data_IF_545329001972
#
_entry.id   IF_545329001972
#
_cell.length_a   1.000
_cell.length_b   1.000
_cell.length_c   1.000
_cell.angle_alpha   90.00
_cell.angle_beta   90.00
_cell.angle_gamma   90.00
#
_symmetry.space_group_name_H-M   'P 1'
#
loop_
_entity.id
_entity.type
_entity.pdbx_description
1 polymer ?
#
# COMPACT_ATOMS: atom_id res chain seq x y z
N UNK A 1 -12.30 -17.80 49.79
CA UNK A 1 -13.08 -17.52 47.87
C UNK A 1 -12.86 -16.16 47.32
N UNK A 2 -13.80 -14.84 47.91
CA UNK A 2 -13.51 -13.54 47.24
C UNK A 2 -12.80 -13.10 47.16
N UNK A 3 -12.01 -13.25 48.29
CA UNK A 3 -10.09 -12.74 47.96
C UNK A 3 -9.31 -13.52 46.64
N UNK A 4 -9.46 -14.83 46.47
CA UNK A 4 -8.39 -15.11 45.46
C UNK A 4 -9.16 -14.74 44.01
N UNK A 5 -10.25 -14.83 44.03
CA UNK A 5 -11.04 -14.36 42.67
C UNK A 5 -10.66 -13.12 42.07
N UNK A 6 -10.70 -11.89 43.03
CA UNK A 6 -9.95 -10.76 42.67
C UNK A 6 -8.46 -10.28 42.47
N UNK A 7 -7.73 -11.43 43.21
CA UNK A 7 -6.36 -11.36 42.34
C UNK A 7 -6.39 -12.22 41.24
N UNK A 8 -6.96 -12.99 40.42
CA UNK A 8 -6.94 -13.52 39.66
C UNK A 8 -7.70 -12.49 38.52
N UNK A 9 -8.37 -11.84 39.24
CA UNK A 9 -9.03 -10.68 37.75
C UNK A 9 -8.33 -9.99 37.72
N UNK A 10 -7.32 -8.90 38.39
CA UNK A 10 -6.16 -8.22 38.49
C UNK A 10 -5.18 -8.54 37.48
N UNK A 11 -4.66 -9.85 38.18
CA UNK A 11 -3.42 -10.61 37.21
C UNK A 11 -3.86 -10.88 35.62
N UNK A 12 -5.63 -11.05 34.99
CA UNK A 12 -6.03 -10.47 33.51
C UNK A 12 -5.78 -9.40 33.36
N UNK A 13 -6.61 -8.69 33.90
CA UNK A 13 -6.11 -7.41 33.21
C UNK A 13 -5.02 -7.21 33.17
N UNK A 14 -3.97 -7.17 33.84
CA UNK A 14 -3.06 -6.79 33.82
C UNK A 14 -2.14 -7.31 32.81
N UNK A 15 -2.51 -8.70 32.32
CA UNK A 15 -2.22 -9.08 31.24
C UNK A 15 -2.29 -8.59 30.58
N UNK A 16 -3.72 -8.20 29.82
CA UNK A 16 -4.77 -7.63 28.68
C UNK A 16 -4.04 -6.62 28.92
N UNK A 17 -3.63 -5.31 29.45
CA UNK A 17 -3.32 -4.26 29.06
C UNK A 17 -1.42 -4.05 28.96
N UNK A 18 -0.84 -5.08 29.37
CA UNK A 18 0.64 -5.83 28.31
C UNK A 18 0.75 -5.79 27.15
N UNK A 19 -0.60 -7.08 26.65
CA UNK A 19 -0.45 -7.52 25.62
C UNK A 19 -0.71 -6.13 24.68
N UNK A 20 -2.15 -5.50 25.02
CA UNK A 20 -2.58 -4.08 23.86
C UNK A 20 -1.15 -3.14 23.61
N UNK A 21 -0.43 -2.94 25.30
CA UNK A 21 0.52 -1.98 24.91
C UNK A 21 1.74 -2.19 24.22
N UNK A 22 1.88 -3.49 23.88
CA UNK A 22 3.17 -4.41 23.02
C UNK A 22 3.11 -4.17 21.83
N UNK A 23 1.51 -4.89 21.07
CA UNK A 23 1.12 -4.43 20.25
C UNK A 23 1.42 -3.20 19.34
N UNK A 24 0.56 -2.29 20.07
CA UNK A 24 0.92 -0.52 19.93
C UNK A 24 2.30 -0.15 19.47
N UNK A 25 3.62 -0.83 20.43
CA UNK A 25 4.38 -0.27 20.37
C UNK A 25 5.40 -1.00 19.07
N UNK A 26 4.61 -2.51 18.83
CA UNK A 26 4.88 -3.06 17.32
C UNK A 26 4.54 -2.49 16.25
N UNK A 27 2.89 -1.91 16.13
CA UNK A 27 2.51 -1.66 14.93
C UNK A 27 3.00 0.21 14.74
N UNK A 28 3.51 1.00 15.90
CA UNK A 28 3.97 2.21 15.50
C UNK A 28 5.71 2.48 15.33
N UNK A 29 6.51 1.17 15.67
CA UNK A 29 7.52 0.84 14.82
C UNK A 29 7.29 0.48 13.24
N UNK A 30 6.34 -0.69 13.11
CA UNK A 30 6.41 -0.54 11.69
C UNK A 30 6.06 0.39 10.77
N UNK A 31 5.04 1.63 11.70
CA UNK A 31 4.92 2.50 10.64
C UNK A 31 5.70 3.44 10.33
N UNK A 32 6.35 3.87 11.42
CA UNK A 32 7.67 4.70 10.88
C UNK A 32 8.53 3.97 10.19
N UNK A 33 8.34 2.98 10.52
CA UNK A 33 9.67 2.18 9.28
C UNK A 33 9.26 1.95 7.86
N UNK A 34 8.09 1.86 8.02
CA UNK A 34 7.09 1.78 6.43
C UNK A 34 7.15 3.06 6.07
N UNK A 35 7.53 4.23 6.77
CA UNK A 35 7.74 5.91 6.04
C UNK A 35 8.82 5.99 5.95
N UNK A 36 10.10 5.01 6.72
CA UNK A 36 11.24 5.71 5.86
C UNK A 36 11.92 4.95 4.43
N UNK A 37 11.35 3.72 5.08
CA UNK A 37 10.82 2.92 3.41
C UNK A 37 10.51 3.30 2.11
N UNK A 38 9.38 4.49 2.31
CA UNK A 38 8.42 4.48 0.98
C UNK A 38 9.14 5.91 0.34
N UNK A 39 10.04 6.87 1.61
CA UNK A 39 10.51 8.17 1.18
C UNK A 39 11.59 7.93 0.63
N UNK A 40 12.58 6.54 0.89
CA UNK A 40 13.90 6.47 -0.16
C UNK A 40 14.04 4.72 0.09
N UNK A 41 14.11 4.01 0.03
CA UNK A 41 13.78 2.25 -0.31
C UNK A 41 15.39 1.96 -0.42
N UNK A 42 16.06 2.54 -1.19
CA UNK A 42 17.62 2.39 -1.80
C UNK A 42 18.49 2.71 -0.29
N UNK A 43 18.16 4.01 0.85
CA UNK A 43 18.50 4.06 1.82
C UNK A 43 18.45 3.74 3.13
N UNK A 44 17.14 3.07 2.83
CA UNK A 44 16.57 2.23 4.12
C UNK A 44 17.47 0.84 3.79
N UNK A 45 17.65 -0.15 2.60
CA UNK A 45 18.16 -1.03 2.47
C UNK A 45 20.08 -0.72 2.49
N UNK A 46 20.39 0.31 3.08
CA UNK A 46 21.71 0.19 3.33
C UNK A 46 21.81 0.73 4.76
N UNK A 47 20.83 0.85 5.21
CA UNK A 47 21.21 1.05 6.74
C UNK A 47 19.77 -0.53 7.39
N UNK A 48 19.62 -1.02 6.89
CA UNK A 48 18.90 -1.95 7.26
C UNK A 48 19.35 -3.82 7.33
N UNK A 49 20.28 -4.80 8.47
CA UNK A 49 20.16 -5.92 7.84
C UNK A 49 19.08 -6.19 6.71
N UNK A 50 20.06 -6.39 5.56
CA UNK A 50 19.43 -7.28 4.64
C UNK A 50 19.41 -8.17 4.30
N UNK A 51 19.91 -9.79 5.55
CA UNK A 51 19.80 -10.90 5.88
C UNK A 51 18.67 -11.46 5.52
N UNK A 52 17.85 -12.35 4.59
CA UNK A 52 16.54 -12.57 4.27
C UNK A 52 16.60 -13.80 5.76
N UNK A 53 15.55 -13.11 6.58
CA UNK A 53 15.28 -14.08 7.22
C UNK A 53 13.88 -15.15 6.54
N UNK A 54 14.20 -16.10 6.45
CA UNK A 54 13.43 -17.50 5.71
C UNK A 54 12.51 -17.95 7.09
N UNK A 55 13.25 -18.25 8.07
CA UNK A 55 12.43 -19.52 9.07
C UNK A 55 11.55 -17.99 10.39
N UNK A 56 10.70 -17.99 10.01
CA UNK A 56 10.06 -16.88 11.09
C UNK A 56 9.14 -17.65 11.85
N UNK A 57 10.02 -16.56 13.44
CA UNK A 57 9.28 -17.99 14.42
C UNK A 57 8.31 -16.64 15.71
N UNK A 58 8.58 -15.56 14.81
CA UNK A 58 7.64 -14.59 15.65
C UNK A 58 7.53 -13.20 14.74
N UNK A 59 6.90 -12.03 15.42
CA UNK A 59 6.31 -10.98 14.66
C UNK A 59 7.68 -9.94 14.34
N UNK A 60 8.53 -9.83 15.31
CA UNK A 60 9.61 -9.36 15.04
C UNK A 60 10.31 -9.61 13.66
N UNK A 61 10.51 -11.22 13.73
CA UNK A 61 11.25 -11.53 12.84
C UNK A 61 10.24 -11.70 10.97
N UNK A 62 9.06 -11.42 11.38
CA UNK A 62 7.99 -11.53 10.35
C UNK A 62 8.38 -10.05 9.72
N UNK A 63 7.97 -9.05 10.81
CA UNK A 63 7.94 -7.52 10.36
C UNK A 63 9.20 -6.99 9.53
N UNK A 64 10.57 -7.79 9.90
CA UNK A 64 12.08 -7.28 9.67
C UNK A 64 12.07 -8.41 8.05
N UNK A 65 11.34 -9.26 8.15
CA UNK A 65 11.37 -10.20 6.44
C UNK A 65 10.21 -9.23 5.40
N UNK A 66 9.29 -8.50 6.11
CA UNK A 66 8.26 -8.09 5.53
C UNK A 66 8.75 -6.48 4.41
N UNK A 67 9.99 -5.64 5.75
CA UNK A 67 10.27 -4.86 5.43
C UNK A 67 11.15 -4.50 4.39
N UNK A 68 12.11 -5.52 4.73
CA UNK A 68 13.43 -6.15 3.66
C UNK A 68 12.71 -6.20 1.89
N UNK A 69 11.77 -7.06 2.47
CA UNK A 69 11.10 -7.44 1.03
C UNK A 69 10.64 -6.49 0.24
N UNK A 70 9.80 -5.57 1.07
CA UNK A 70 9.37 -4.46 0.19
C UNK A 70 10.17 -3.66 0.13
N UNK A 71 11.10 -3.03 0.90
CA UNK A 71 12.29 -2.52 -0.05
C UNK A 71 12.99 -2.74 -1.28
N UNK A 72 13.16 -4.59 -1.29
CA UNK A 72 13.67 -4.99 -2.53
C UNK A 72 12.67 -5.01 -3.38
N UNK A 73 11.84 -5.13 -3.18
CA UNK A 73 10.66 -5.01 -4.35
C UNK A 73 10.98 -3.59 -4.88
N UNK A 74 10.28 -2.39 -4.08
CA UNK A 74 11.00 -0.96 -4.86
C UNK A 74 11.79 -1.12 -5.48
N UNK A 75 13.63 -1.23 -4.95
CA UNK A 75 14.58 -1.45 -5.45
C UNK A 75 15.20 -2.30 -6.63
N UNK A 76 14.70 -3.63 -6.33
CA UNK A 76 15.27 -4.59 -7.24
C UNK A 76 13.97 -5.39 -8.63
N UNK A 77 13.32 -4.93 -7.67
CA UNK A 77 11.74 -5.88 -8.57
C UNK A 77 11.94 -7.37 -7.78
N UNK A 78 12.23 -7.16 -6.85
CA UNK A 78 12.53 -8.66 -6.30
C UNK A 78 11.44 -8.94 -5.54
N UNK A 79 10.67 -10.07 -5.45
CA UNK A 79 9.16 -10.57 -5.09
C UNK A 79 9.99 -11.81 -3.97
N UNK A 80 9.13 -11.95 -3.13
CA UNK A 80 9.79 -12.98 -2.01
C UNK A 80 8.80 -14.06 -2.40
N UNK A 81 9.36 -15.40 -1.54
CA UNK A 81 8.51 -16.57 -1.61
C UNK A 81 7.28 -16.40 -0.76
N UNK A 82 5.67 -16.52 -1.87
CA UNK A 82 4.44 -16.31 -1.43
C UNK A 82 4.38 -17.16 -0.04
N UNK A 83 5.22 -18.39 0.10
CA UNK A 83 4.56 -19.24 1.32
C UNK A 83 5.27 -18.45 2.88
N UNK A 84 6.42 -17.76 2.59
CA UNK A 84 7.09 -17.18 3.54
C UNK A 84 5.90 -15.90 3.64
N UNK A 85 5.43 -15.36 3.11
CA UNK A 85 3.78 -13.85 3.19
C UNK A 85 2.86 -14.91 3.47
N UNK A 86 2.31 -15.93 3.52
CA UNK A 86 1.87 -16.82 3.96
C UNK A 86 1.89 -17.01 5.41
N UNK A 87 3.47 -17.13 5.71
CA UNK A 87 3.51 -17.44 7.56
C UNK A 87 3.33 -15.92 8.16
N UNK A 88 3.93 -15.06 7.42
CA UNK A 88 4.26 -13.79 8.14
C UNK A 88 2.68 -12.85 8.04
N UNK A 89 1.55 -13.22 7.68
CA UNK A 89 0.61 -13.11 7.79
C UNK A 89 -0.60 -14.28 8.42
N UNK A 90 0.07 -15.38 8.85
CA UNK A 90 -0.57 -16.06 9.70
C UNK A 90 -0.16 -15.37 11.30
N UNK A 91 1.16 -15.22 11.63
CA UNK A 91 1.93 -14.66 12.46
C UNK A 91 1.22 -13.23 12.91
N UNK A 92 1.05 -12.07 12.14
CA UNK A 92 0.10 -10.92 12.20
C UNK A 92 -1.19 -11.32 12.45
N UNK A 93 -1.77 -12.16 11.79
CA UNK A 93 -3.18 -12.37 12.29
C UNK A 93 -3.21 -12.48 13.85
N UNK A 94 -2.55 -13.66 14.37
CA UNK A 94 -2.16 -14.40 15.48
C UNK A 94 -1.55 -13.24 16.74
N UNK A 95 -0.90 -12.37 16.56
CA UNK A 95 -0.76 -10.75 17.11
C UNK A 95 -1.59 -10.14 17.00
N UNK A 96 -2.70 -10.28 16.08
CA UNK A 96 -3.72 -9.07 15.87
C UNK A 96 -3.16 -7.39 15.40
N UNK A 97 -1.69 -7.89 14.67
CA UNK A 97 -0.77 -6.55 13.82
C UNK A 97 -1.49 -6.33 13.10
N UNK A 98 -2.08 -5.57 12.32
CA UNK A 98 -3.58 -5.41 11.37
C UNK A 98 -2.47 -4.26 10.52
N UNK A 99 -1.88 -3.75 10.29
CA UNK A 99 -1.12 -3.03 9.72
C UNK A 99 0.09 -3.71 8.78
N UNK A 100 0.42 -4.70 9.62
CA UNK A 100 1.30 -5.40 8.55
C UNK A 100 0.90 -7.07 7.85
N UNK A 101 -0.87 -6.99 8.25
CA UNK A 101 -0.97 -7.95 7.87
C UNK A 101 -1.80 -7.87 6.68
N UNK A 102 -2.39 -6.42 6.70
CA UNK A 102 -2.91 -5.46 5.37
C UNK A 102 -1.98 -5.43 4.66
N UNK A 103 -0.83 -4.93 4.86
CA UNK A 103 0.73 -4.78 4.06
C UNK A 103 1.37 -6.29 3.62
N UNK A 104 0.96 -6.98 3.97
CA UNK A 104 1.54 -8.13 3.77
C UNK A 104 0.50 -8.96 2.91
N UNK A 105 -0.70 -8.98 2.93
CA UNK A 105 -2.21 -9.81 1.53
C UNK A 105 -1.89 -9.11 0.50
N UNK A 106 -1.63 -7.54 0.42
CA UNK A 106 -1.72 -6.49 -0.78
C UNK A 106 0.13 -6.71 -1.33
N UNK A 107 0.70 -7.27 -0.83
CA UNK A 107 2.12 -7.98 -1.27
C UNK A 107 2.43 -9.35 -1.85
N UNK A 108 1.28 -9.84 -1.42
CA UNK A 108 0.86 -11.63 -1.75
C UNK A 108 0.50 -11.03 -3.18
N UNK A 109 -0.79 -10.22 -2.53
CA UNK A 109 -1.48 -9.80 -4.18
C UNK A 109 -0.46 -9.42 -5.67
N UNK A 110 0.27 -8.84 -5.21
CA UNK A 110 1.44 -8.37 -5.85
C UNK A 110 1.98 -9.35 -6.64
N UNK A 111 2.30 -10.39 -5.72
CA UNK A 111 2.84 -11.38 -6.20
C UNK A 111 2.40 -12.25 -7.31
N UNK A 112 0.57 -12.71 -6.83
CA UNK A 112 0.39 -13.07 -7.77
C UNK A 112 -0.26 -12.73 -9.24
N UNK A 113 -0.04 -11.13 -8.85
CA UNK A 113 -0.37 -10.54 -10.32
C UNK A 113 0.58 -10.64 -11.39
N UNK A 114 2.50 -10.85 -10.85
CA UNK A 114 2.96 -11.58 -11.09
C UNK A 114 3.09 -12.74 -11.85
N UNK A 115 2.52 -13.77 -10.86
CA UNK A 115 2.82 -14.90 -11.34
C UNK A 115 1.29 -15.07 -12.33
N UNK A 116 0.28 -13.89 -13.15
CA UNK A 116 -0.25 -13.80 -13.71
C UNK A 116 -1.87 -14.34 -13.13
N UNK A 117 -1.55 -15.00 -11.55
CA UNK A 117 -2.87 -15.90 -11.11
C UNK A 117 -4.01 -14.85 -10.63
N UNK A 118 -4.32 -14.35 -11.64
CA UNK A 118 -6.13 -13.64 -11.17
C UNK A 118 -6.72 -13.73 -10.37
N UNK A 119 -7.22 -14.95 -10.07
CA UNK A 119 -8.07 -15.60 -9.12
C UNK A 119 -7.16 -15.35 -7.52
N UNK A 120 -6.09 -15.63 -7.17
CA UNK A 120 -5.75 -15.74 -5.92
C UNK A 120 -5.02 -13.97 -5.74
N UNK A 121 -4.97 -13.00 -6.67
CA UNK A 121 -4.26 -11.66 -6.72
C UNK A 121 -6.16 -11.41 -6.30
N UNK A 122 -7.08 -11.87 -6.35
CA UNK A 122 -8.50 -10.73 -6.07
C UNK A 122 -8.76 -11.59 -4.77
N UNK A 123 -8.66 -12.67 -4.24
CA UNK A 123 -8.91 -13.60 -3.28
C UNK A 123 -8.08 -12.64 -1.75
N UNK A 124 -6.94 -12.43 -2.25
CA UNK A 124 -5.78 -11.80 -1.41
C UNK A 124 -6.34 -10.01 -1.28
N UNK A 125 -6.40 -9.48 -2.12
CA UNK A 125 -7.56 -8.31 -1.66
C UNK A 125 -8.95 -8.56 -1.01
N UNK A 126 -9.85 -9.23 -1.55
CA UNK A 126 -10.93 -9.10 -0.64
C UNK A 126 -10.70 -9.58 0.25
N UNK A 127 -9.55 -11.02 1.13
CA UNK A 127 -9.45 -10.77 2.42
C UNK A 127 -9.32 -9.56 3.04
N UNK A 128 -8.57 -8.44 2.61
CA UNK A 128 -7.38 -7.68 3.08
C UNK A 128 -8.58 -6.67 3.04
N UNK A 129 -9.60 -6.18 2.49
CA UNK A 129 -11.05 -5.35 2.34
C UNK A 129 -11.73 -5.64 3.57
N UNK A 130 -12.08 -7.32 3.60
CA UNK A 130 -12.86 -7.86 4.94
C UNK A 130 -12.00 -7.26 6.19
N UNK A 131 -10.54 -7.53 6.26
CA UNK A 131 -10.08 -7.00 7.42
C UNK A 131 -10.31 -5.55 7.62
N UNK A 132 -10.16 -5.06 6.68
CA UNK A 132 -9.91 -3.02 6.76
C UNK A 132 -11.32 -2.67 7.20
N UNK A 133 -12.12 -3.31 6.46
CA UNK A 133 -13.50 -3.06 6.90
C UNK A 133 -14.90 -3.46 8.11
N UNK A 134 -13.83 -4.64 8.50
CA UNK A 134 -14.07 -5.12 10.24
C UNK A 134 -13.38 -3.63 11.32
N UNK A 135 -12.70 -3.07 11.06
CA UNK A 135 -12.02 -2.09 11.57
C UNK A 135 -12.73 -0.83 11.12
N UNK A 136 -13.16 0.01 10.07
CA UNK A 136 -13.51 0.79 9.36
C UNK A 136 -12.33 1.20 9.02
N UNK A 137 -10.99 0.73 8.28
CA UNK A 137 -9.69 1.63 8.40
C UNK A 137 -9.76 2.12 6.71
N UNK A 138 -10.64 3.44 6.60
CA UNK A 138 -10.96 4.15 5.24
C UNK A 138 -10.06 4.18 4.27
N UNK A 139 -8.14 4.54 4.46
CA UNK A 139 -7.64 4.93 3.89
C UNK A 139 -7.14 3.54 3.22
N UNK A 140 -7.05 2.51 3.97
CA UNK A 140 -6.71 1.22 3.46
C UNK A 140 -7.82 0.64 2.28
N UNK A 141 -8.98 0.91 2.41
CA UNK A 141 -10.54 0.27 1.84
C UNK A 141 -10.20 1.65 0.77
N UNK A 142 -9.70 2.49 0.85
CA UNK A 142 -9.72 3.21 -0.37
C UNK A 142 -8.71 2.73 -1.20
N UNK A 143 -7.36 2.25 -0.66
CA UNK A 143 -6.10 1.87 -1.63
C UNK A 143 -6.62 0.54 -1.90
N UNK A 144 -7.14 -0.74 -1.38
CA UNK A 144 -7.78 -1.61 -1.87
C UNK A 144 -8.51 -1.89 -2.94
N UNK A 145 -9.43 -0.64 -2.84
CA UNK A 145 -10.91 -0.60 -3.84
C UNK A 145 -10.00 0.09 -4.83
N UNK A 146 -8.97 0.97 -5.02
CA UNK A 146 -8.27 1.19 -6.00
C UNK A 146 -7.58 0.73 -6.84
N UNK A 147 -6.82 -0.39 -5.90
CA UNK A 147 -5.84 -1.75 -6.82
C UNK A 147 -7.27 -2.41 -7.64
N UNK A 148 -8.54 -2.70 -6.80
CA UNK A 148 -9.29 -3.88 -7.68
C UNK A 148 -9.67 -2.82 -9.04
N UNK A 149 -9.53 -1.94 -8.91
CA UNK A 149 -9.84 -0.62 -10.00
C UNK A 149 -9.26 -0.97 -11.20
N UNK A 150 -8.14 -0.60 -10.86
CA UNK A 150 -6.66 -0.77 -11.39
C UNK A 150 -6.67 -1.93 -11.99
N UNK A 151 -7.12 -3.56 -11.72
CA UNK A 151 -6.98 -4.52 -12.05
C UNK A 151 -8.23 -4.83 -13.14
N UNK A 152 -9.60 -4.29 -12.64
CA UNK A 152 -10.40 -4.46 -13.64
C UNK A 152 -10.31 -3.75 -14.95
N UNK A 153 -9.60 -2.45 -15.13
CA UNK A 153 -9.29 -1.65 -16.13
C UNK A 153 -8.32 -2.40 -16.91
N UNK A 154 -7.09 -2.80 -16.35
CA UNK A 154 -6.11 -3.94 -17.13
C UNK A 154 -6.77 -4.97 -17.82
N UNK A 155 -7.85 -5.46 -17.53
CA UNK A 155 -8.91 -6.52 -17.95
C UNK A 155 -10.27 -6.68 -19.10
N UNK A 156 -10.02 -4.73 -18.93
CA UNK A 156 -11.15 -4.17 -19.81
C UNK A 156 -12.43 -4.07 -19.36
N UNK A 157 -12.82 -4.87 -17.96
CA UNK A 157 -14.18 -4.70 -17.30
C UNK A 157 -14.59 -3.50 -16.80
N UNK A 158 -15.06 -2.40 -17.67
CA UNK A 158 -15.50 -0.98 -17.07
C UNK A 158 -16.33 -1.00 -16.04
N UNK A 159 -17.20 -2.19 -16.23
CA UNK A 159 -18.55 -2.02 -15.16
C UNK A 159 -18.22 -2.12 -13.57
N UNK A 160 -17.06 -3.30 -13.86
CA UNK A 160 -15.99 -3.19 -12.33
C UNK A 160 -14.74 -2.41 -11.90
N UNK A 161 -14.56 -1.58 -13.06
CA UNK A 161 -13.62 -0.24 -12.73
C UNK A 161 -14.66 0.80 -12.09
N UNK A 162 -15.68 1.14 -12.59
CA UNK A 162 -16.82 1.88 -12.21
C UNK A 162 -17.30 1.56 -10.84
N UNK A 163 -17.18 0.82 -10.41
CA UNK A 163 -17.84 0.30 -8.80
C UNK A 163 -16.69 0.13 -8.45
N UNK A 164 -15.50 -0.13 -8.32
CA UNK A 164 -14.14 -0.25 -7.20
C UNK A 164 -13.99 1.38 -7.36
N UNK A 165 -13.71 2.34 -7.91
CA UNK A 165 -13.46 3.81 -8.21
C UNK A 165 -14.87 4.30 -7.32
N UNK A 166 -16.20 4.29 -7.16
CA UNK A 166 -16.74 4.94 -6.88
C UNK A 166 -16.81 4.40 -4.92
N UNK A 167 -16.75 2.83 -4.71
CA UNK A 167 -16.61 2.18 -3.63
C UNK A 167 -14.94 3.18 -2.89
N UNK A 168 -14.23 3.29 -3.55
CA UNK A 168 -12.61 3.99 -3.30
C UNK A 168 -13.02 5.76 -2.85
N UNK A 169 -14.10 5.96 -3.68
CA UNK A 169 -14.19 7.74 -3.53
C UNK A 169 -14.91 7.66 -2.37
N UNK A 170 -16.09 6.81 -1.99
CA UNK A 170 -16.85 7.27 -0.90
C UNK A 170 -15.88 6.57 0.22
N UNK A 171 -14.75 5.94 0.33
CA UNK A 171 -14.24 5.61 1.59
C UNK A 171 -13.49 7.38 2.54
N UNK A 172 -13.30 7.88 0.94
CA UNK A 172 -12.46 9.43 1.40
C UNK A 172 -13.33 10.65 1.90
N UNK A 173 -14.49 10.53 1.52
CA UNK A 173 -15.23 12.03 1.43
C UNK A 173 -15.37 12.80 2.70
N UNK A 174 -15.18 11.98 4.17
CA UNK A 174 -15.14 12.57 5.09
C UNK A 174 -13.58 13.40 5.26
N UNK A 175 -12.61 12.93 4.84
CA UNK A 175 -10.90 12.82 5.45
C UNK A 175 -10.74 14.34 4.64
N UNK A 176 -10.21 15.25 5.44
CA UNK A 176 -9.53 15.97 4.26
C UNK A 176 -8.31 15.56 3.60
N UNK A 177 -8.31 15.95 2.04
CA UNK A 177 -6.71 15.27 1.38
C UNK A 177 -5.49 15.80 2.28
N UNK A 178 -5.45 16.37 2.73
CA UNK A 178 -3.82 16.89 3.48
C UNK A 178 -3.57 15.74 4.40
N UNK A 179 -4.64 15.40 5.54
CA UNK A 179 -4.72 14.39 6.61
C UNK A 179 -4.18 12.98 6.11
N UNK A 180 -4.44 12.66 4.39
CA UNK A 180 -4.30 11.67 3.93
C UNK A 180 -2.88 10.96 3.78
N UNK A 181 -2.45 9.94 4.28
CA UNK A 181 -0.98 9.61 3.79
C UNK A 181 -0.93 9.46 2.14
N UNK A 182 0.57 9.47 1.90
CA UNK A 182 0.48 9.54 -0.01
C UNK A 182 0.00 8.27 -0.36
N UNK A 183 0.09 7.32 -0.02
CA UNK A 183 -0.81 6.66 -1.07
C UNK A 183 -2.18 6.58 -1.19
N UNK A 184 -3.23 7.00 -0.41
CA UNK A 184 -4.17 7.77 -0.23
C UNK A 184 -4.45 8.89 -1.23
N UNK A 185 -3.67 9.77 -0.75
CA UNK A 185 -3.70 11.47 -1.87
C UNK A 185 -3.14 10.88 -2.76
N UNK A 186 -2.25 9.72 -3.67
CA UNK A 186 -2.07 9.64 -5.22
C UNK A 186 -3.49 8.76 -5.67
N UNK A 187 -4.19 7.88 -4.60
CA UNK A 187 -5.13 7.40 -5.29
C UNK A 187 -6.38 8.13 -5.57
N UNK A 188 -6.71 8.88 -4.97
CA UNK A 188 -7.86 10.38 -4.92
C UNK A 188 -7.22 10.75 -5.90
N UNK A 189 -6.22 11.50 -6.53
CA UNK A 189 -6.08 11.89 -7.61
C UNK A 189 -5.91 11.27 -8.88
N UNK A 190 -5.99 10.09 -8.61
CA UNK A 190 -6.19 8.95 -10.08
C UNK A 190 -7.57 9.09 -9.47
N UNK A 191 -8.42 8.71 -9.28
CA UNK A 191 -10.05 8.86 -8.88
C UNK A 191 -10.39 10.01 -10.02
N UNK A 192 -9.80 11.10 -9.50
CA UNK A 192 -10.09 12.45 -10.22
C UNK A 192 -10.12 12.20 -11.60
N UNK A 193 -9.05 11.84 -11.88
CA UNK A 193 -7.97 11.41 -14.03
C UNK A 193 -8.92 10.67 -14.27
N UNK A 194 -9.86 9.72 -13.32
CA UNK A 194 -10.78 8.76 -14.15
C UNK A 194 -11.96 8.99 -13.99
N UNK A 195 -12.47 9.68 -13.82
CA UNK A 195 -14.00 10.27 -13.74
C UNK A 195 -14.04 11.67 -14.92
N UNK A 196 -13.03 11.98 -14.91
CA UNK A 196 -12.58 13.17 -16.17
C UNK A 196 -12.34 14.43 -15.01
N UNK A 197 -12.53 14.76 -14.19
CA UNK A 197 -11.85 15.97 -13.78
C UNK A 197 -10.33 16.10 -13.63
N UNK A 198 -10.24 16.34 -14.66
CA UNK A 198 -8.12 16.40 -14.63
C UNK A 198 -7.67 17.17 -14.54
N UNK A 199 -8.64 18.60 -14.38
CA UNK A 199 -7.84 19.92 -13.65
C UNK A 199 -7.77 19.61 -11.87
N UNK A 200 -8.28 18.99 -11.05
CA UNK A 200 -8.41 18.53 -9.99
C UNK A 200 -7.53 17.47 -9.98
N UNK A 201 -7.26 16.44 -11.05
CA UNK A 201 -6.48 15.79 -10.76
C UNK A 201 -5.13 16.35 -10.68
N UNK A 202 -4.65 16.59 -11.84
CA UNK A 202 -3.29 17.52 -11.89
C UNK A 202 -3.09 19.09 -10.42
N UNK A 203 -4.07 19.47 -10.40
CA UNK A 203 -3.79 20.47 -9.01
C UNK A 203 -3.27 18.86 -7.85
N UNK A 204 -3.90 18.25 -7.32
CA UNK A 204 -3.88 17.21 -6.45
C UNK A 204 -2.05 16.84 -6.77
N UNK A 205 -1.80 16.13 -7.94
CA UNK A 205 -0.32 15.70 -8.12
C UNK A 205 0.53 16.72 -7.92
N UNK A 206 0.42 17.57 -8.29
CA UNK A 206 1.08 18.95 -8.35
C UNK A 206 1.52 18.94 -6.52
N UNK A 207 0.35 19.25 -6.06
CA UNK A 207 0.53 19.07 -4.39
C UNK A 207 1.27 18.14 -3.84
N UNK A 208 0.81 17.17 -4.07
CA UNK A 208 1.65 15.77 -3.46
C UNK A 208 3.66 15.91 -4.29
N UNK A 209 3.39 16.04 -5.07
CA UNK A 209 4.70 15.98 -5.41
C UNK A 209 5.48 17.05 -4.94
N UNK A 210 5.11 18.16 -4.71
CA UNK A 210 5.82 19.55 -3.95
C UNK A 210 5.95 19.19 -2.11
N UNK A 211 5.09 17.76 -1.76
CA UNK A 211 5.38 17.45 -0.88
C UNK A 211 6.29 16.36 -0.39
N UNK A 212 6.78 15.43 -1.11
CA UNK A 212 7.89 14.31 -1.42
C UNK A 212 9.32 14.33 -2.02
N UNK A 213 9.88 13.36 -1.79
CA UNK A 213 11.46 13.61 -2.11
C UNK A 213 11.26 12.77 -3.35
N UNK A 214 12.47 13.04 -4.24
CA UNK A 214 12.03 12.21 -5.95
C UNK A 214 12.41 10.54 -5.65
N UNK A 215 13.31 10.64 -4.30
CA UNK A 215 13.58 9.15 -3.82
C UNK A 215 12.19 8.16 -3.47
N UNK A 216 11.27 8.94 -2.87
CA UNK A 216 9.96 8.66 -2.72
C UNK A 216 9.11 7.80 -3.53
N UNK A 217 8.29 6.24 -3.30
CA UNK A 217 8.24 5.29 -3.84
C UNK A 217 7.11 5.97 -5.16
N UNK A 218 6.54 6.78 -4.60
CA UNK A 218 5.35 7.34 -5.79
C UNK A 218 5.54 7.97 -6.31
N UNK A 219 6.69 9.23 -6.59
CA UNK A 219 7.49 9.54 -7.19
C UNK A 219 6.95 9.41 -8.22
N UNK A 220 7.57 8.54 -8.84
CA UNK A 220 7.61 7.99 -10.72
C UNK A 220 5.88 7.85 -10.87
N UNK A 221 5.04 6.88 -10.27
CA UNK A 221 3.75 6.93 -10.54
C UNK A 221 3.27 8.49 -11.10
N UNK A 222 3.09 9.72 -9.84
CA UNK A 222 2.56 10.41 -9.98
C UNK A 222 3.17 11.85 -11.29
N UNK A 223 4.52 11.23 -11.71
CA UNK A 223 4.97 11.40 -13.05
C UNK A 223 4.14 11.28 -14.21
N UNK A 224 4.06 9.69 -13.45
CA UNK A 224 3.03 9.57 -14.96
C UNK A 224 1.70 9.89 -14.85
N UNK A 225 0.47 9.67 -13.92
CA UNK A 225 -0.66 10.27 -13.92
C UNK A 225 -0.29 11.92 -14.12
N UNK A 226 0.61 12.94 -13.60
CA UNK A 226 0.40 14.33 -14.24
C UNK A 226 0.51 14.33 -15.88
N UNK A 227 1.36 13.14 -16.89
CA UNK A 227 1.79 12.84 -18.12
C UNK A 227 0.74 12.47 -18.63
N UNK A 228 -0.43 11.33 -18.14
CA UNK A 228 -1.72 11.30 -18.80
C UNK A 228 -2.38 12.28 -18.21
N UNK A 229 -2.83 13.49 -17.37
CA UNK A 229 -3.90 14.23 -17.33
C UNK A 229 -3.53 15.40 -18.25
N UNK A 230 -1.81 15.74 -18.55
CA UNK A 230 -1.67 16.76 -19.72
C UNK A 230 -2.25 16.04 -21.09
N UNK A 231 -2.19 14.77 -21.21
CA UNK A 231 -2.42 14.01 -22.34
C UNK A 231 -3.97 14.22 -22.66
N UNK A 232 -4.78 14.38 -21.59
CA UNK A 232 -6.45 14.34 -21.68
C UNK A 232 -6.44 15.92 -21.80
N UNK A 233 -5.79 16.66 -21.67
CA UNK A 233 -6.00 18.57 -21.87
C UNK A 233 -5.29 18.77 -22.63
N UNK A 234 -4.35 17.87 -23.21
CA UNK A 234 -4.15 18.70 -25.24
C UNK A 234 -2.94 19.39 -25.11
N UNK A 235 -2.14 19.43 -23.45
CA UNK A 235 -0.93 20.17 -23.25
C UNK A 235 0.45 18.89 -23.77
N UNK A 236 0.52 19.12 -25.08
CA UNK A 236 1.73 17.72 -25.58
C UNK A 236 3.12 17.74 -25.01
N UNK A 237 3.73 19.01 -25.12
CA UNK A 237 4.54 19.19 -24.60
C UNK A 237 5.23 19.40 -23.20
N UNK A 238 4.39 19.62 -22.14
CA UNK A 238 4.19 19.27 -20.42
C UNK A 238 3.82 17.96 -20.95
N UNK A 239 2.94 17.15 -21.52
CA UNK A 239 3.05 15.57 -21.11
C UNK A 239 4.38 15.06 -21.83
N UNK A 240 5.15 15.46 -23.03
CA UNK A 240 5.77 14.83 -23.00
C UNK A 240 7.18 14.76 -22.20
N UNK A 241 7.46 15.92 -21.44
CA UNK A 241 8.03 16.02 -20.12
C UNK A 241 7.82 15.12 -19.31
N UNK A 242 6.60 15.03 -18.51
CA UNK A 242 6.54 14.47 -17.58
C UNK A 242 6.65 12.87 -17.65
N UNK A 243 6.06 12.06 -19.24
CA UNK A 243 6.48 10.81 -18.94
C UNK A 243 7.96 10.67 -19.58
N UNK A 244 8.89 11.66 -19.91
CA UNK A 244 9.94 11.37 -20.24
C UNK A 244 10.72 11.44 -18.51
N UNK A 245 10.60 12.12 -17.68
CA UNK A 245 11.11 11.69 -16.62
C UNK A 245 10.36 10.42 -15.35
N UNK A 246 9.51 9.99 -15.84
CA UNK A 246 8.54 8.98 -15.17
C UNK A 246 9.53 7.80 -16.17
N UNK A 247 9.77 7.77 -17.34
CA UNK A 247 10.32 6.52 -18.32
C UNK A 247 11.79 6.88 -17.21
N UNK A 248 12.46 7.48 -17.21
CA UNK A 248 14.06 7.72 -16.79
C UNK A 248 14.01 7.20 -15.48
N UNK A 249 12.73 7.51 -14.44
CA UNK A 249 13.08 6.86 -13.03
C UNK A 249 12.59 5.86 -12.58
N UNK A 250 11.72 5.21 -13.93
CA UNK A 250 11.38 3.72 -14.21
C UNK A 250 12.21 2.82 -14.01
N UNK A 251 12.73 1.97 -12.98
CA UNK A 251 13.21 0.98 -12.93
C UNK A 251 12.29 -0.62 -12.59
N UNK A 252 11.04 -0.48 -13.12
CA UNK A 252 10.42 -1.97 -13.04
C UNK A 252 9.31 -1.85 -14.47
N UNK A 253 9.06 -2.95 -14.63
CA UNK A 253 8.37 -3.30 -16.06
C UNK A 253 6.79 -2.84 -15.78
N UNK A 254 6.37 -2.93 -14.34
CA UNK A 254 5.26 -2.38 -14.49
C UNK A 254 4.64 -1.02 -14.64
N UNK A 255 5.80 -0.42 -14.74
CA UNK A 255 5.07 1.43 -15.17
C UNK A 255 5.48 1.45 -16.25
N UNK A 256 6.23 0.58 -16.59
CA UNK A 256 6.27 0.91 -18.50
C UNK A 256 5.20 0.72 -18.99
N UNK A 257 3.86 -0.35 -18.92
CA UNK A 257 2.72 -0.45 -18.92
C UNK A 257 1.64 0.59 -19.31
N UNK A 258 1.75 1.32 -18.19
CA UNK A 258 1.06 2.26 -18.05
C UNK A 258 1.24 3.45 -18.68
N UNK A 259 2.82 3.95 -19.04
CA UNK A 259 2.95 5.08 -19.98
C UNK A 259 3.24 4.11 -21.55
N UNK A 260 2.68 2.53 -21.52
CA UNK A 260 2.74 2.46 -23.76
C UNK A 260 1.29 2.40 -23.27
N UNK A 261 0.43 2.03 -22.71
CA UNK A 261 -1.11 2.08 -22.80
C UNK A 261 -2.09 3.28 -22.77
N UNK A 262 -1.15 4.83 -23.17
CA UNK A 262 -1.60 5.40 -23.71
C UNK A 262 -1.69 5.98 -25.04
#
# INVERSE_FOLDING_TARGET
>A
MKKQSIYFLVIIILLVQTSCQQNNEEEDFFNNQITLLENNPRLYLSKIDSTQVTNLNNSKEATHFLLVSLANYYVNNYYPPKEVLQKSIHIFTKKKLIQQQLESLLFLAKTYKKEKNLKMEVQAIEKAIDIASQIEYKEWLCCLYGYLGDMYIRKYNMLKFIKYQTLANQCIEDIAFRDMDISTQVQTAKSFLYIGNHKKSYELLNLIESSIDKNNIYYNEIKCLQGITLFKTKQWALCIEKLQEAIILSQTDDFLFVCHSI
#
